data_IF_676766250732
#
_entry.id   IF_676766250732
#
_cell.length_a   1.000
_cell.length_b   1.000
_cell.length_c   1.000
_cell.angle_alpha   90.00
_cell.angle_beta   90.00
_cell.angle_gamma   90.00
#
_symmetry.space_group_name_H-M   'P 1'
#
loop_
_entity.id
_entity.type
_entity.pdbx_description
1 polymer ?
#
# COMPACT_ATOMS: atom_id res chain seq x y z
N UNK A 1 -5.84 -15.20 16.26
CA UNK A 1 -6.07 -13.81 15.71
C UNK A 1 -7.37 -13.61 17.29
N UNK A 2 -6.98 -12.79 17.91
CA UNK A 2 -8.00 -12.15 18.55
C UNK A 2 -9.31 -11.82 18.33
N UNK A 3 -9.97 -12.59 18.96
CA UNK A 3 -11.62 -12.09 18.60
C UNK A 3 -12.07 -10.45 18.49
N UNK A 4 -11.63 -9.76 19.38
CA UNK A 4 -12.10 -8.25 18.77
C UNK A 4 -11.76 -7.78 17.90
N UNK A 5 -11.09 -8.18 17.31
CA UNK A 5 -10.83 -7.70 15.41
C UNK A 5 -11.54 -8.16 14.39
N UNK A 6 -12.41 -8.96 14.89
CA UNK A 6 -13.02 -9.79 13.50
C UNK A 6 -13.50 -8.50 12.71
N UNK A 7 -14.62 -7.91 13.33
CA UNK A 7 -14.88 -6.66 12.63
C UNK A 7 -13.95 -5.85 11.51
N UNK A 8 -12.67 -6.05 11.96
CA UNK A 8 -11.32 -5.07 11.44
C UNK A 8 -10.83 -6.47 10.10
N UNK A 9 -11.23 -7.43 10.53
CA UNK A 9 -10.71 -8.40 9.40
C UNK A 9 -11.18 -8.74 8.12
N UNK A 10 -12.99 -8.60 8.66
CA UNK A 10 -14.08 -8.51 7.74
C UNK A 10 -14.03 -7.51 6.75
N UNK A 11 -13.80 -6.22 7.48
CA UNK A 11 -13.92 -5.24 6.46
C UNK A 11 -12.29 -4.88 5.82
N UNK A 12 -11.16 -5.62 5.91
CA UNK A 12 -10.19 -5.27 5.54
C UNK A 12 -9.92 -6.45 4.34
N UNK A 13 -10.67 -7.75 4.61
CA UNK A 13 -10.69 -8.90 3.46
C UNK A 13 -11.74 -7.92 2.25
N UNK A 14 -12.75 -7.51 2.92
CA UNK A 14 -13.94 -6.95 1.98
C UNK A 14 -12.78 -5.95 0.76
N UNK A 15 -12.05 -5.11 1.68
CA UNK A 15 -11.64 -4.05 0.51
C UNK A 15 -10.59 -4.63 -0.33
N UNK A 16 -9.29 -5.49 0.20
CA UNK A 16 -8.89 -6.06 -0.68
C UNK A 16 -9.06 -7.21 -1.66
N UNK A 17 -10.48 -7.32 -1.20
CA UNK A 17 -11.08 -8.01 -2.63
C UNK A 17 -11.52 -7.50 -3.50
N UNK A 18 -12.55 -6.21 -3.33
CA UNK A 18 -12.84 -5.32 -4.55
C UNK A 18 -11.52 -4.84 -5.13
N UNK A 19 -10.96 -4.14 -4.01
CA UNK A 19 -9.38 -3.21 -4.87
C UNK A 19 -8.59 -4.32 -5.68
N UNK A 20 -8.40 -5.34 -5.32
CA UNK A 20 -7.85 -6.07 -6.64
C UNK A 20 -9.21 -6.58 -7.64
N UNK A 21 -10.13 -6.74 -7.32
CA UNK A 21 -11.12 -6.79 -8.96
C UNK A 21 -11.09 -5.62 -9.45
N UNK A 22 -11.44 -4.40 -8.87
CA UNK A 22 -11.09 -3.30 -9.62
C UNK A 22 -9.44 -3.42 -10.27
N UNK A 23 -8.72 -3.38 -10.08
CA UNK A 23 -7.24 -3.57 -10.51
C UNK A 23 -7.60 -5.29 -12.23
N UNK A 24 -7.55 -6.17 -11.55
CA UNK A 24 -7.49 -7.09 -12.35
C UNK A 24 -8.84 -7.60 -13.14
N UNK A 25 -9.89 -7.19 -12.68
CA UNK A 25 -11.31 -7.33 -12.96
C UNK A 25 -11.62 -8.54 -12.49
N UNK A 26 -12.50 -9.42 -12.51
CA UNK A 26 -13.43 -10.64 -12.02
C UNK A 26 -12.19 -11.94 -13.10
N UNK A 27 -10.96 -11.55 -12.36
CA UNK A 27 -10.26 -12.82 -12.55
C UNK A 27 -8.92 -13.59 -11.93
N UNK A 28 -8.29 -14.58 -12.41
CA UNK A 28 -7.77 -15.36 -10.70
C UNK A 28 -6.67 -14.81 -10.72
N UNK A 29 -6.43 -13.27 -11.22
CA UNK A 29 -5.22 -12.58 -10.55
C UNK A 29 -5.31 -11.48 -9.71
N UNK A 30 -7.11 -11.68 -9.29
CA UNK A 30 -7.24 -10.73 -8.25
C UNK A 30 -6.80 -11.49 -6.67
N UNK A 31 -7.23 -12.97 -6.37
CA UNK A 31 -7.29 -13.31 -5.71
C UNK A 31 -5.90 -13.78 -5.25
N UNK A 32 -4.29 -13.73 -5.66
CA UNK A 32 -3.28 -13.55 -5.16
C UNK A 32 -3.33 -12.02 -4.76
N UNK A 33 -3.49 -10.89 -5.13
CA UNK A 33 -3.44 -9.67 -5.39
C UNK A 33 -3.98 -9.20 -3.63
N UNK A 34 -5.67 -9.82 -3.83
CA UNK A 34 -6.31 -9.46 -2.49
C UNK A 34 -5.83 -10.16 -1.49
N UNK A 35 -5.15 -11.46 -1.29
CA UNK A 35 -4.42 -11.93 -0.43
C UNK A 35 -3.41 -10.97 0.27
N UNK A 36 -2.43 -10.97 -0.57
CA UNK A 36 -1.33 -9.46 -0.55
C UNK A 36 -1.94 -8.43 0.20
N UNK A 37 -2.91 -7.79 -0.24
CA UNK A 37 -2.94 -6.55 0.53
C UNK A 37 -3.43 -6.81 1.44
N UNK A 38 -4.59 -7.74 1.79
CA UNK A 38 -5.10 -8.15 3.29
C UNK A 38 -3.56 -8.13 4.07
N UNK A 39 -2.61 -9.25 3.56
CA UNK A 39 -1.35 -9.34 4.56
C UNK A 39 -0.83 -8.11 4.95
N UNK A 40 -0.66 -6.92 3.93
CA UNK A 40 -0.76 -5.65 4.24
C UNK A 40 -1.55 -5.47 5.75
N UNK A 41 -2.54 -5.31 5.48
CA UNK A 41 -3.53 -5.01 7.15
C UNK A 41 -3.37 -5.44 7.87
N UNK A 42 -2.96 -6.94 8.15
CA UNK A 42 -2.81 -7.92 8.74
C UNK A 42 -1.66 -7.78 9.71
N UNK A 43 -0.45 -7.51 8.82
CA UNK A 43 0.91 -6.63 9.09
C UNK A 43 1.21 -5.52 10.10
N UNK A 44 -0.28 -4.65 9.28
CA UNK A 44 -0.98 -2.65 10.17
C UNK A 44 -1.02 -3.22 11.48
N UNK A 45 -1.78 -4.47 11.60
CA UNK A 45 -2.70 -4.66 12.74
C UNK A 45 -1.37 -5.53 13.98
N UNK A 46 -0.73 -6.23 13.86
CA UNK A 46 -0.06 -7.26 14.88
C UNK A 46 1.36 -6.79 14.60
N UNK A 47 1.52 -5.26 13.84
CA UNK A 47 3.26 -4.79 14.27
C UNK A 47 3.35 -4.24 15.83
N UNK A 48 2.24 -3.74 16.22
CA UNK A 48 2.56 -2.68 17.38
C UNK A 48 2.68 -1.66 16.91
N UNK A 49 2.76 -0.93 15.83
CA UNK A 49 3.19 0.37 15.42
C UNK A 49 2.35 1.52 15.73
N UNK A 50 1.34 0.98 16.10
CA UNK A 50 -0.26 1.64 15.92
C UNK A 50 -0.74 1.31 17.81
N UNK A 51 -1.36 2.70 18.19
CA UNK A 51 -2.51 2.35 18.96
C UNK A 51 -3.60 1.71 19.10
N UNK A 52 -4.29 0.86 19.68
CA UNK A 52 -5.20 0.59 19.06
C UNK A 52 -6.54 0.73 19.86
N UNK A 53 -7.54 1.46 19.48
CA UNK A 53 -9.23 1.75 19.90
C UNK A 53 -10.01 0.98 19.66
N UNK A 54 -10.46 0.41 20.83
CA UNK A 54 -11.83 -0.68 20.10
C UNK A 54 -13.27 0.14 19.98
N UNK A 55 -13.18 1.42 20.53
CA UNK A 55 -14.77 1.78 20.51
C UNK A 55 -14.63 2.46 18.81
N UNK A 56 -14.17 1.75 17.78
CA UNK A 56 -14.26 1.89 16.20
C UNK A 56 -13.91 0.59 15.98
N UNK A 57 -14.50 -0.85 15.87
CA UNK A 57 -14.06 -1.96 15.68
C UNK A 57 -13.58 -2.27 14.17
N UNK A 58 -14.23 -1.40 13.31
CA UNK A 58 -13.53 -1.13 12.37
C UNK A 58 -12.59 -1.08 11.39
N UNK A 59 -11.88 0.27 12.47
CA UNK A 59 -11.06 0.83 12.08
C UNK A 59 -10.41 1.12 13.96
N UNK A 60 -9.87 -0.13 14.53
CA UNK A 60 -9.44 0.40 15.61
C UNK A 60 -7.88 0.83 15.87
N UNK A 61 -7.03 0.57 14.88
CA UNK A 61 -5.53 1.24 14.35
C UNK A 61 -5.47 2.67 14.33
N UNK A 62 -5.01 3.22 15.38
CA UNK A 62 -4.86 5.11 15.43
C UNK A 62 -3.59 5.29 15.29
N UNK A 63 -3.41 6.39 14.26
CA UNK A 63 -2.34 6.93 14.30
C UNK A 63 -1.59 7.96 14.98
N UNK A 64 -0.69 7.52 16.05
CA UNK A 64 -0.15 9.02 16.55
C UNK A 64 0.33 9.88 15.47
N UNK A 65 1.05 10.86 15.92
CA UNK A 65 2.13 12.25 15.82
C UNK A 65 2.69 11.92 14.99
N UNK A 66 3.82 10.51 15.55
CA UNK A 66 5.03 9.65 14.58
C UNK A 66 4.36 9.45 13.21
N UNK A 67 3.02 8.06 14.12
CA UNK A 67 3.18 7.71 12.50
C UNK A 67 2.61 8.49 11.41
N UNK A 68 1.84 9.39 11.58
CA UNK A 68 1.65 10.86 10.76
C UNK A 68 2.64 10.97 10.21
N UNK A 69 3.63 11.60 10.84
CA UNK A 69 4.78 12.33 10.67
C UNK A 69 5.66 11.41 9.02
N UNK A 70 5.60 9.66 9.23
CA UNK A 70 5.91 8.36 8.97
C UNK A 70 5.43 8.31 7.45
N UNK A 71 4.21 8.46 7.84
CA UNK A 71 3.18 8.44 6.17
C UNK A 71 3.25 9.64 5.88
N UNK A 72 3.65 10.80 6.04
CA UNK A 72 4.00 11.63 5.20
C UNK A 72 5.07 11.92 4.37
N UNK A 73 6.08 11.59 5.37
CA UNK A 73 7.40 10.98 4.80
C UNK A 73 7.73 10.25 3.88
N UNK A 74 7.04 8.86 3.86
CA UNK A 74 6.77 7.69 2.68
C UNK A 74 5.45 8.29 1.57
N UNK A 75 4.80 9.37 2.07
CA UNK A 75 4.32 9.85 0.91
C UNK A 75 5.14 10.53 -0.35
N UNK A 76 5.63 11.41 0.42
CA UNK A 76 6.67 12.46 0.00
C UNK A 76 7.54 11.64 -1.13
N UNK A 77 8.40 10.29 -0.72
CA UNK A 77 9.12 9.38 -1.55
C UNK A 77 8.53 9.16 -2.65
N UNK A 78 7.37 8.70 -2.09
CA UNK A 78 6.75 7.70 -3.15
C UNK A 78 6.38 8.81 -4.08
N UNK A 79 5.62 9.64 -4.29
CA UNK A 79 5.23 11.14 -5.02
C UNK A 79 7.03 11.13 -5.92
N UNK A 80 7.79 11.85 -4.79
CA UNK A 80 9.02 11.82 -5.83
C UNK A 80 9.62 10.56 -6.57
N UNK A 81 9.47 9.57 -5.77
CA UNK A 81 9.59 8.64 -7.32
C UNK A 81 9.04 8.10 -7.98
N UNK A 82 7.95 8.26 -8.08
CA UNK A 82 6.54 8.40 -9.33
C UNK A 82 6.81 9.36 -10.33
N UNK A 83 6.81 10.52 -9.44
CA UNK A 83 7.56 11.30 -10.64
C UNK A 83 8.51 11.59 -11.44
N UNK A 84 9.42 11.32 -10.78
CA UNK A 84 10.52 11.22 -11.91
C UNK A 84 10.66 9.90 -12.27
N UNK A 85 9.98 8.99 -11.75
CA UNK A 85 9.67 7.46 -12.96
C UNK A 85 9.30 7.85 -14.42
N UNK A 86 8.12 8.34 -14.34
CA UNK A 86 7.18 8.87 -15.57
C UNK A 86 7.90 9.70 -16.46
N UNK A 87 8.52 11.13 -15.73
CA UNK A 87 9.34 12.11 -16.21
C UNK A 87 10.35 11.14 -16.92
N UNK A 88 11.32 10.16 -16.53
CA UNK A 88 11.81 9.52 -16.82
C UNK A 88 11.79 8.20 -18.31
N UNK A 89 10.82 8.15 -17.68
CA UNK A 89 10.20 6.74 -18.66
C UNK A 89 9.73 7.76 -19.96
N UNK A 90 9.43 8.61 -20.13
CA UNK A 90 8.84 9.48 -21.13
C UNK A 90 9.90 9.79 -21.92
N UNK A 91 10.60 10.58 -21.50
CA UNK A 91 12.27 10.91 -21.86
C UNK A 91 12.61 9.84 -22.65
N UNK A 92 12.96 8.62 -22.50
CA UNK A 92 13.42 7.36 -22.36
C UNK A 92 12.68 6.51 -23.79
N UNK A 93 11.19 7.13 -23.53
CA UNK A 93 10.98 6.25 -24.82
C UNK A 93 10.87 7.46 -26.02
N UNK A 94 10.92 8.40 -25.76
CA UNK A 94 11.32 9.35 -27.11
C UNK A 94 12.64 9.18 -27.65
N UNK A 95 13.53 8.74 -26.77
CA UNK A 95 15.07 8.49 -27.45
C UNK A 95 15.63 7.06 -27.81
N UNK A 96 14.70 6.26 -27.25
CA UNK A 96 14.76 4.71 -27.46
C UNK A 96 13.42 4.54 -27.67
N UNK A 97 12.90 4.02 -29.18
CA UNK A 97 11.47 3.48 -29.81
C UNK A 97 11.78 1.83 -28.70
N UNK A 98 12.18 1.27 -27.60
CA UNK A 98 12.02 0.35 -27.28
C UNK A 98 10.37 -0.09 -27.14
N UNK A 99 9.90 -1.21 -27.39
CA UNK A 99 8.54 -2.07 -27.11
C UNK A 99 8.00 -2.46 -25.34
N UNK A 100 9.32 -2.38 -24.60
CA UNK A 100 9.40 -2.92 -23.23
C UNK A 100 9.09 -1.58 -22.46
N UNK A 101 9.41 -0.13 -23.10
CA UNK A 101 8.72 0.97 -22.28
C UNK A 101 7.34 1.44 -22.26
N UNK A 102 6.45 0.51 -22.74
CA UNK A 102 4.79 1.11 -22.97
C UNK A 102 4.10 0.69 -21.75
N UNK A 103 4.78 0.01 -20.87
CA UNK A 103 3.88 -0.50 -19.86
C UNK A 103 4.50 0.55 -18.48
N UNK A 104 2.99 1.82 -17.99
CA UNK A 104 3.63 2.72 -17.08
C UNK A 104 3.56 2.31 -15.54
N UNK A 105 5.42 2.27 -15.09
CA UNK A 105 5.63 1.53 -13.93
C UNK A 105 5.73 2.91 -13.02
N UNK A 106 5.23 4.10 -13.55
CA UNK A 106 5.45 4.90 -12.32
C UNK A 106 4.73 4.94 -11.11
N UNK A 107 3.40 4.42 -11.47
CA UNK A 107 2.27 4.24 -10.26
C UNK A 107 2.73 3.04 -9.21
N UNK A 108 3.05 1.91 -10.10
CA UNK A 108 3.37 0.57 -9.42
C UNK A 108 4.27 0.73 -8.46
N UNK A 109 5.39 1.31 -8.95
CA UNK A 109 6.46 1.63 -8.05
C UNK A 109 7.07 2.71 -7.20
N UNK A 110 5.72 3.80 -7.05
CA UNK A 110 5.10 4.23 -6.29
C UNK A 110 4.91 4.15 -5.26
N UNK A 111 4.03 3.26 -5.41
CA UNK A 111 3.32 2.22 -4.20
C UNK A 111 4.35 1.66 -3.37
N UNK A 112 4.96 0.80 -3.97
CA UNK A 112 6.04 -0.04 -3.79
C UNK A 112 6.79 1.05 -2.09
N UNK A 113 7.23 1.93 -3.42
CA UNK A 113 8.45 3.13 -2.26
C UNK A 113 7.27 3.51 -1.02
N UNK A 114 5.81 3.92 -1.67
CA UNK A 114 5.24 4.27 -0.24
C UNK A 114 5.29 3.27 0.93
N UNK A 115 5.01 2.08 0.59
CA UNK A 115 4.79 0.75 1.89
C UNK A 115 6.07 0.84 2.31
N UNK A 116 7.33 0.51 1.24
CA UNK A 116 9.16 0.04 1.97
C UNK A 116 9.10 1.52 2.93
N UNK A 117 9.07 2.32 2.26
CA UNK A 117 9.35 3.34 2.85
C UNK A 117 8.63 3.73 4.60
N UNK A 118 7.44 3.30 4.46
CA UNK A 118 6.23 3.30 5.60
C UNK A 118 6.82 2.65 6.67
N UNK A 119 7.10 1.37 6.24
CA UNK A 119 7.73 -0.07 7.00
C UNK A 119 8.73 0.22 7.72
N UNK A 120 9.99 0.41 7.10
CA UNK A 120 11.61 0.82 7.18
C UNK A 120 11.17 2.04 8.44
N UNK A 121 10.21 3.04 8.15
CA UNK A 121 10.83 3.92 9.12
C UNK A 121 9.87 3.87 10.32
N UNK A 122 8.77 3.15 10.23
CA UNK A 122 7.83 2.28 11.56
C UNK A 122 8.30 1.51 12.26
N UNK A 123 9.34 0.49 11.75
CA UNK A 123 10.00 -0.47 12.48
C UNK A 123 11.66 -0.18 13.22
N UNK A 124 11.81 0.91 12.71
CA UNK A 124 12.84 1.51 13.38
C UNK A 124 12.68 2.69 14.68
N UNK A 125 11.96 2.09 15.47
CA UNK A 125 11.56 2.58 17.00
C UNK A 125 11.21 1.80 18.18
#
# INVERSE_FOLDING_TARGET
MKKEFLPYYISRAILSGALAIVIFGMSWQAIPLSIFFFSLFWLYLHSGWFKIDLTHPFFPLRRDQRAQLVQRKALIAALVVGVLTFIGQTFLSDLLPLPLLSVNLAIPLAIVVYFIMQFVLLSRA
#
